data_IF_812193991566
#
_entry.id   IF_812193991566
#
_cell.length_a   1.000
_cell.length_b   1.000
_cell.length_c   1.000
_cell.angle_alpha   90.00
_cell.angle_beta   90.00
_cell.angle_gamma   90.00
#
_symmetry.space_group_name_H-M   'P 1'
#
loop_
_entity.id
_entity.type
_entity.pdbx_description
1 polymer ?
#
# COMPACT_ATOMS: atom_id res chain seq x y z
N UNK A 1 2.77 29.95 -0.82
CA UNK A 1 4.05 28.93 -0.20
C UNK A 1 4.20 27.54 -0.45
N UNK A 2 2.47 27.37 -0.36
CA UNK A 2 2.52 25.60 -0.64
C UNK A 2 2.26 25.43 -2.21
N UNK A 3 1.46 26.41 -3.15
CA UNK A 3 0.91 26.31 -4.15
C UNK A 3 2.31 26.59 -5.38
N UNK A 4 3.43 27.07 -4.73
CA UNK A 4 4.21 27.47 -5.27
C UNK A 4 6.06 26.81 -5.59
N UNK A 5 5.56 25.53 -4.64
CA UNK A 5 5.97 24.13 -4.79
C UNK A 5 5.68 23.28 -5.71
N UNK A 6 4.87 23.40 -5.69
CA UNK A 6 3.80 22.51 -6.61
C UNK A 6 4.30 22.81 -7.78
N UNK A 7 3.83 23.77 -8.57
CA UNK A 7 4.20 24.28 -9.52
C UNK A 7 5.70 24.25 -10.00
N UNK A 8 6.46 24.53 -8.66
CA UNK A 8 8.20 24.33 -9.29
C UNK A 8 8.47 22.66 -9.43
N UNK A 9 7.54 21.68 -9.19
CA UNK A 9 7.50 20.15 -9.31
C UNK A 9 6.60 20.24 -10.63
N UNK A 10 6.05 20.47 -11.00
CA UNK A 10 5.19 20.35 -12.67
C UNK A 10 6.23 20.73 -13.50
N UNK A 11 6.80 21.91 -13.17
CA UNK A 11 7.81 22.44 -14.28
C UNK A 11 9.09 21.53 -13.92
N UNK A 12 9.23 20.87 -13.13
CA UNK A 12 10.83 20.02 -13.39
C UNK A 12 10.25 18.46 -13.82
N UNK A 13 9.02 17.94 -13.27
CA UNK A 13 8.56 16.99 -13.77
C UNK A 13 8.49 17.06 -15.70
N UNK A 14 8.16 18.31 -16.00
CA UNK A 14 7.81 18.40 -17.48
C UNK A 14 9.44 18.41 -18.11
N UNK A 15 10.20 19.23 -17.11
CA UNK A 15 11.75 18.87 -17.85
C UNK A 15 12.44 17.57 -18.04
N UNK A 16 12.23 17.02 -17.20
CA UNK A 16 12.31 15.66 -17.11
C UNK A 16 11.91 14.77 -17.61
N UNK A 17 10.49 14.66 -18.15
CA UNK A 17 9.20 13.89 -18.79
C UNK A 17 10.43 14.45 -20.57
N UNK A 18 10.74 15.45 -20.91
CA UNK A 18 10.90 15.91 -22.00
C UNK A 18 12.57 15.55 -22.06
N UNK A 19 13.72 15.90 -21.08
CA UNK A 19 14.55 15.41 -21.21
C UNK A 19 15.17 14.03 -20.89
N UNK A 20 15.46 13.62 -19.78
CA UNK A 20 15.80 12.86 -19.14
C UNK A 20 14.74 11.27 -19.48
N UNK A 21 13.80 11.21 -19.26
CA UNK A 21 12.79 9.95 -19.52
C UNK A 21 12.94 9.72 -21.13
N UNK A 22 12.40 10.61 -21.76
CA UNK A 22 12.24 10.83 -23.60
C UNK A 22 13.48 9.88 -23.92
N UNK A 23 15.00 10.79 -23.60
CA UNK A 23 15.81 9.91 -24.25
C UNK A 23 16.42 8.20 -24.04
N UNK A 24 15.82 8.03 -22.14
CA UNK A 24 15.63 6.84 -21.70
C UNK A 24 14.77 5.98 -22.65
N UNK A 25 13.74 6.54 -22.76
CA UNK A 25 12.83 5.44 -23.49
C UNK A 25 12.87 5.25 -24.93
N UNK A 26 13.86 6.58 -25.72
CA UNK A 26 14.10 6.18 -27.55
C UNK A 26 15.37 5.12 -26.99
N UNK A 27 15.84 4.95 -26.35
CA UNK A 27 17.37 4.08 -25.99
C UNK A 27 16.85 2.77 -25.72
N UNK A 28 15.84 2.48 -24.93
CA UNK A 28 15.38 1.52 -24.29
C UNK A 28 14.23 1.92 -23.74
N UNK A 29 12.84 1.25 -24.57
CA UNK A 29 10.96 1.30 -24.11
C UNK A 29 10.93 0.59 -23.14
N UNK A 30 9.93 1.11 -22.68
CA UNK A 30 9.16 0.04 -21.64
C UNK A 30 8.59 -1.14 -22.19
N UNK A 31 8.25 -2.09 -20.88
CA UNK A 31 8.13 -3.37 -21.65
C UNK A 31 6.50 -3.96 -21.86
N UNK A 32 5.75 -2.61 -21.94
CA UNK A 32 4.35 -2.67 -21.56
C UNK A 32 3.37 -1.31 -20.84
N UNK A 33 2.34 -1.15 -20.87
CA UNK A 33 1.72 -0.47 -19.86
C UNK A 33 1.79 -1.07 -18.47
N UNK A 34 2.05 -0.76 -17.32
CA UNK A 34 1.84 -0.75 -16.34
C UNK A 34 0.36 -0.81 -15.17
N UNK A 35 0.01 -1.70 -14.96
CA UNK A 35 -1.09 -1.63 -14.18
C UNK A 35 -1.47 -2.69 -13.33
N UNK A 36 -2.07 -2.76 -12.15
CA UNK A 36 -2.49 -3.08 -11.18
C UNK A 36 -3.01 -4.56 -11.29
N UNK A 37 -3.50 -5.84 -10.63
CA UNK A 37 -4.50 -6.76 -11.12
C UNK A 37 -5.70 -6.32 -11.00
N UNK A 38 -6.57 -5.13 -10.83
CA UNK A 38 -7.36 -4.41 -10.90
C UNK A 38 -7.69 -3.35 -11.65
N UNK A 39 -6.54 -3.59 -12.89
CA UNK A 39 -6.75 -2.52 -13.62
C UNK A 39 -6.90 -1.12 -13.71
N UNK A 40 -5.81 -0.76 -12.24
CA UNK A 40 -5.55 0.98 -12.32
C UNK A 40 -4.39 0.86 -12.76
N UNK A 41 -3.78 1.85 -13.95
CA UNK A 41 -2.83 2.60 -14.51
C UNK A 41 -2.23 2.50 -13.68
N UNK A 42 -0.86 2.39 -13.84
CA UNK A 42 0.17 3.06 -12.89
C UNK A 42 1.13 3.83 -13.36
N UNK A 43 1.51 5.02 -12.84
CA UNK A 43 2.49 6.00 -13.44
C UNK A 43 3.44 5.70 -13.34
N UNK A 44 4.62 6.44 -14.33
CA UNK A 44 6.12 5.80 -14.24
C UNK A 44 6.49 6.77 -12.70
N UNK A 45 6.02 8.24 -12.16
CA UNK A 45 6.31 8.42 -11.30
C UNK A 45 5.17 9.11 -10.78
N UNK A 46 5.45 9.01 -9.40
CA UNK A 46 4.26 9.67 -8.64
C UNK A 46 5.01 10.77 -7.36
N UNK A 47 3.95 11.87 -7.21
CA UNK A 47 4.54 12.95 -6.91
C UNK A 47 3.89 13.21 -5.41
N UNK A 48 4.56 14.65 -4.70
CA UNK A 48 3.37 15.08 -3.64
C UNK A 48 2.23 15.56 -4.52
N UNK A 49 2.04 16.47 -6.07
CA UNK A 49 1.31 16.95 -6.76
C UNK A 49 0.56 16.00 -7.01
N UNK A 50 0.31 14.80 -6.91
CA UNK A 50 -0.52 13.83 -7.07
C UNK A 50 -1.40 12.78 -5.99
N UNK A 51 -1.51 13.66 -5.34
CA UNK A 51 -1.64 13.44 -3.77
C UNK A 51 -2.75 14.34 -3.23
N UNK A 52 -2.53 15.40 -4.38
CA UNK A 52 -3.78 16.37 -4.60
C UNK A 52 -4.47 17.63 -3.41
N UNK A 53 -5.97 17.74 -3.31
CA UNK A 53 -5.88 18.29 -2.01
C UNK A 53 -6.13 17.07 -1.49
N UNK A 54 -5.26 16.97 0.01
CA UNK A 54 -5.81 16.36 1.08
C UNK A 54 -5.55 17.06 2.44
N UNK A 55 -6.64 16.63 2.66
CA UNK A 55 -7.26 16.81 4.14
C UNK A 55 -6.03 15.76 5.05
N UNK A 56 -5.20 15.65 5.91
CA UNK A 56 -4.58 14.66 6.60
C UNK A 56 -5.74 14.40 7.41
N UNK A 57 -6.44 15.28 8.27
CA UNK A 57 -7.73 15.22 9.70
C UNK A 57 -8.54 13.72 8.70
N UNK A 58 -8.73 14.17 7.65
CA UNK A 58 -10.47 13.71 7.25
C UNK A 58 -10.09 12.23 6.33
N UNK A 59 -8.55 12.34 6.14
CA UNK A 59 -8.52 11.16 4.75
C UNK A 59 -7.12 10.42 5.39
N UNK A 60 -6.11 10.81 6.82
CA UNK A 60 -5.83 9.73 7.22
C UNK A 60 -5.54 9.40 8.31
N UNK A 61 -5.66 10.49 9.03
CA UNK A 61 -5.57 10.76 10.60
C UNK A 61 -5.11 10.54 11.33
N UNK A 62 -4.88 9.87 12.53
CA UNK A 62 -4.31 8.81 13.74
C UNK A 62 -4.83 7.79 13.74
N UNK A 63 -3.38 6.43 14.08
CA UNK A 63 -4.43 5.25 14.42
C UNK A 63 -5.05 5.58 15.54
N UNK A 64 -6.04 4.36 15.42
CA UNK A 64 -7.11 4.61 16.37
C UNK A 64 -8.11 5.34 16.70
N UNK A 65 -8.16 6.04 15.67
CA UNK A 65 -9.19 7.58 15.12
C UNK A 65 -9.77 7.06 14.16
N UNK A 66 -10.91 7.60 13.50
CA UNK A 66 -11.21 7.97 12.30
C UNK A 66 -10.47 8.92 11.89
N UNK A 67 -10.20 8.44 10.43
CA UNK A 67 -10.90 7.86 9.51
C UNK A 67 -10.24 6.40 9.30
N UNK A 68 -9.60 6.37 10.04
CA UNK A 68 -8.78 4.58 11.06
C UNK A 68 -7.69 4.06 9.74
N UNK A 69 -7.73 5.06 8.73
CA UNK A 69 -6.87 4.75 7.35
C UNK A 69 -5.30 4.42 7.48
N UNK A 70 -5.01 4.84 8.78
CA UNK A 70 -3.35 3.78 9.94
C UNK A 70 -3.34 3.00 10.87
N UNK A 71 -4.82 2.50 10.65
CA UNK A 71 -4.91 1.59 11.99
C UNK A 71 -6.23 1.33 12.55
N UNK A 72 -6.91 0.45 12.78
CA UNK A 72 -8.09 0.63 14.14
C UNK A 72 -7.57 0.49 15.44
N UNK A 73 -6.26 0.41 15.89
CA UNK A 73 -5.73 0.75 17.39
C UNK A 73 -4.58 1.16 17.10
N UNK A 74 -4.64 2.11 18.24
CA UNK A 74 -3.70 3.17 18.36
C UNK A 74 -1.97 2.74 18.18
N UNK A 75 -1.96 1.67 18.84
CA UNK A 75 -0.50 0.83 19.06
C UNK A 75 -0.14 -0.06 18.09
N UNK A 76 -1.34 -0.35 17.48
CA UNK A 76 -1.13 -1.65 16.35
C UNK A 76 -0.54 -2.96 17.37
N UNK A 77 0.79 -3.22 15.74
CA UNK A 77 1.40 -4.38 15.96
C UNK A 77 2.64 -4.47 17.25
N UNK A 78 2.61 -2.46 17.25
CA UNK A 78 3.86 -2.47 19.14
C UNK A 78 3.19 -3.18 20.31
N UNK A 79 2.03 -3.51 20.22
CA UNK A 79 1.56 -3.89 21.24
C UNK A 79 1.44 -5.64 21.67
N UNK A 80 0.10 -5.82 20.49
CA UNK A 80 -0.18 -7.41 20.04
C UNK A 80 0.12 -7.55 18.95
N UNK A 81 0.90 -8.53 18.51
CA UNK A 81 1.16 -8.66 16.77
C UNK A 81 -0.68 -9.03 16.30
N UNK A 82 -0.73 -9.12 15.12
CA UNK A 82 -1.91 -9.71 14.19
C UNK A 82 -2.29 -11.22 14.85
N UNK A 83 -3.17 -11.83 14.70
CA UNK A 83 -3.15 -13.11 15.01
C UNK A 83 -3.23 -13.68 13.85
N UNK A 84 -1.78 -15.25 14.04
CA UNK A 84 -1.29 -15.15 13.03
C UNK A 84 -2.33 -16.74 12.78
N UNK A 85 -3.49 -16.81 12.04
CA UNK A 85 -4.87 -18.11 11.93
C UNK A 85 -4.26 -18.95 10.63
N UNK A 86 -3.82 -20.19 10.74
CA UNK A 86 -3.93 -21.12 9.41
C UNK A 86 -4.98 -21.65 9.46
N UNK A 87 -5.70 -21.94 8.15
CA UNK A 87 -6.73 -22.46 7.29
C UNK A 87 -6.23 -24.08 8.22
N UNK A 88 -6.73 -24.54 9.03
CA UNK A 88 -6.73 -26.05 9.86
C UNK A 88 -7.99 -26.47 9.40
N UNK A 89 -8.35 -27.59 8.84
CA UNK A 89 -9.23 -28.43 8.81
C UNK A 89 -9.23 -29.66 7.63
N UNK A 90 -9.27 -30.97 7.96
CA UNK A 90 -8.88 -32.15 7.61
C UNK A 90 -9.73 -33.49 7.60
N UNK A 91 -10.57 -34.10 6.64
CA UNK A 91 -11.05 -35.04 7.35
C UNK A 91 -12.43 -34.90 7.63
N UNK A 92 -12.87 -35.70 8.81
CA UNK A 92 -13.96 -35.44 9.67
C UNK A 92 -13.83 -34.18 10.85
N UNK A 93 -15.13 -34.22 11.52
CA UNK A 93 -14.71 -33.13 12.46
C UNK A 93 -13.96 -33.56 13.84
N UNK A 94 -13.80 -35.27 13.98
CA UNK A 94 -12.82 -35.54 14.95
C UNK A 94 -11.73 -35.30 14.79
N UNK A 95 -11.36 -35.73 13.70
CA UNK A 95 -9.63 -35.72 12.88
C UNK A 95 -9.63 -34.26 13.17
N UNK A 96 -10.38 -33.29 12.90
CA UNK A 96 -9.80 -31.59 12.91
C UNK A 96 -9.73 -31.40 13.82
N UNK A 97 -10.45 -31.55 15.51
CA UNK A 97 -10.90 -31.27 16.72
C UNK A 97 -9.24 -31.97 17.32
N UNK A 98 -8.81 -32.78 16.79
CA UNK A 98 -7.47 -33.33 17.16
C UNK A 98 -6.50 -32.91 16.61
N UNK A 99 -6.28 -32.44 15.23
CA UNK A 99 -5.28 -31.42 14.99
C UNK A 99 -5.47 -30.68 15.05
N UNK A 100 -6.73 -29.98 15.57
CA UNK A 100 -6.53 -28.40 15.94
C UNK A 100 -6.42 -28.44 17.65
N UNK A 101 -6.23 -28.94 18.46
CA UNK A 101 -5.65 -29.42 19.66
C UNK A 101 -4.08 -29.26 19.51
N UNK A 102 -3.58 -30.40 18.84
CA UNK A 102 -1.80 -30.62 18.86
C UNK A 102 -1.71 -29.27 17.97
N UNK A 103 -2.56 -28.41 17.04
CA UNK A 103 -1.42 -27.39 16.53
C UNK A 103 -1.59 -25.77 18.14
N UNK A 104 -3.14 -26.08 18.85
CA UNK A 104 -2.38 -25.39 19.72
C UNK A 104 -1.42 -25.36 21.07
N UNK A 105 -1.26 -26.57 20.94
CA UNK A 105 -0.10 -27.42 22.17
C UNK A 105 1.38 -26.67 21.52
N UNK A 106 1.41 -26.74 20.19
CA UNK A 106 2.52 -26.37 19.49
C UNK A 106 2.95 -24.51 18.99
N UNK A 107 1.78 -23.67 19.88
CA UNK A 107 2.11 -22.69 19.48
C UNK A 107 0.88 -22.12 18.72
N UNK A 108 -0.06 -22.02 17.98
CA UNK A 108 -0.68 -22.16 17.07
C UNK A 108 -1.53 -21.44 17.68
#
# INVERSE_FOLDING_TARGET
MVMEKEEKIRERIKEWEEGVLKKSLQSLPERGKFSTLSGIEIKTLYTPIDIGEFNYFEKLGFPGEYPFTRGIHPTMYRSRLWTFRQFSGFGDAIETNRRLKYLLEHGE
#
